data_IF_409988320857
#
_entry.id   IF_409988320857
#
_cell.length_a   1.000
_cell.length_b   1.000
_cell.length_c   1.000
_cell.angle_alpha   90.00
_cell.angle_beta   90.00
_cell.angle_gamma   90.00
#
_symmetry.space_group_name_H-M   'P 1'
#
loop_
_entity.id
_entity.type
_entity.pdbx_description
1 polymer ?
#
# COMPACT_ATOMS: atom_id res chain seq x y z
N UNK A 1 -6.13 25.12 3.49
CA UNK A 1 -4.83 24.92 3.43
C UNK A 1 -4.08 24.85 2.00
N UNK A 2 -2.80 24.92 1.63
CA UNK A 2 -2.59 25.31 0.42
C UNK A 2 -2.19 23.75 0.13
N UNK A 3 -2.05 23.37 -1.17
CA UNK A 3 -2.27 21.72 -2.01
C UNK A 3 -0.42 21.74 -1.96
N UNK A 4 -0.13 20.42 -1.29
CA UNK A 4 1.57 20.17 -1.61
C UNK A 4 1.92 20.16 -2.95
N UNK A 5 3.06 20.86 -3.16
CA UNK A 5 3.60 21.02 -4.65
C UNK A 5 4.43 19.34 -5.00
N UNK A 6 4.62 18.73 -6.08
CA UNK A 6 4.48 17.86 -6.41
C UNK A 6 6.01 17.76 -7.52
N UNK A 7 6.70 17.27 -7.76
CA UNK A 7 8.43 17.35 -8.79
C UNK A 7 8.06 15.74 -8.92
N UNK A 8 8.41 15.86 -10.26
CA UNK A 8 8.71 14.49 -10.50
C UNK A 8 10.54 13.78 -9.51
N UNK A 9 10.33 13.57 -9.30
CA UNK A 9 10.88 13.01 -7.92
C UNK A 9 9.89 12.15 -6.82
N UNK A 10 10.38 11.06 -6.17
CA UNK A 10 9.46 10.57 -5.23
C UNK A 10 8.90 11.23 -4.04
N UNK A 11 7.43 11.24 -3.69
CA UNK A 11 6.66 11.91 -2.54
C UNK A 11 6.67 11.05 -1.41
N UNK A 12 6.99 10.28 -1.45
CA UNK A 12 7.19 9.13 -0.27
C UNK A 12 8.19 8.07 -0.27
N UNK A 13 9.33 7.87 0.61
CA UNK A 13 10.05 7.22 0.48
C UNK A 13 10.00 6.77 2.11
N UNK A 14 10.34 5.16 1.76
CA UNK A 14 9.73 4.59 3.23
C UNK A 14 8.10 4.41 4.28
N UNK A 15 7.54 5.49 3.21
CA UNK A 15 6.05 5.75 3.57
C UNK A 15 5.87 7.01 4.45
N UNK A 16 7.09 7.59 3.98
CA UNK A 16 6.85 8.80 5.07
C UNK A 16 7.18 9.99 3.58
N UNK A 17 6.96 11.42 3.74
CA UNK A 17 6.77 12.27 3.16
C UNK A 17 8.73 12.23 2.68
N UNK A 18 8.42 12.84 0.84
CA UNK A 18 10.59 12.50 0.68
C UNK A 18 10.97 13.83 1.63
N UNK A 19 10.42 15.32 1.53
CA UNK A 19 10.66 16.26 2.56
C UNK A 19 10.74 16.04 3.55
N UNK A 20 10.15 15.10 4.54
CA UNK A 20 10.65 15.38 5.79
C UNK A 20 11.70 15.12 5.97
N UNK A 21 12.36 15.44 7.04
CA UNK A 21 13.75 15.57 7.22
C UNK A 21 14.38 14.79 8.54
N UNK A 22 12.93 14.47 9.79
CA UNK A 22 13.09 14.35 11.25
C UNK A 22 13.83 13.16 11.14
N UNK A 23 14.73 13.56 12.10
CA UNK A 23 15.49 12.03 12.66
C UNK A 23 15.55 10.84 12.44
N UNK A 24 13.96 10.87 13.40
CA UNK A 24 13.28 9.32 13.80
C UNK A 24 12.98 8.90 11.93
N UNK A 25 12.95 9.73 11.05
CA UNK A 25 11.96 9.00 9.86
C UNK A 25 13.88 9.11 9.11
N UNK A 26 14.56 9.72 9.50
CA UNK A 26 16.03 9.14 8.85
C UNK A 26 16.44 7.93 9.30
N UNK A 27 16.22 7.56 10.60
CA UNK A 27 16.76 6.47 10.86
C UNK A 27 15.64 5.31 10.45
N UNK A 28 14.53 5.27 10.21
CA UNK A 28 13.52 4.42 9.56
C UNK A 28 13.65 4.40 8.06
N UNK A 29 14.37 4.96 7.47
CA UNK A 29 14.28 5.13 6.08
C UNK A 29 16.14 4.02 6.22
N UNK A 30 17.05 4.14 6.78
CA UNK A 30 18.27 3.23 7.14
C UNK A 30 18.05 2.26 7.41
N UNK A 31 17.02 1.71 8.47
CA UNK A 31 16.57 0.50 8.63
C UNK A 31 15.60 0.08 7.56
N UNK A 32 15.82 0.58 6.65
CA UNK A 32 14.60 0.08 5.16
C UNK A 32 13.01 0.33 5.45
N UNK A 33 12.70 0.39 6.57
CA UNK A 33 11.36 -0.53 7.86
C UNK A 33 10.29 0.27 6.91
N UNK A 34 9.25 -0.15 6.00
CA UNK A 34 8.02 0.33 5.96
C UNK A 34 7.00 0.15 7.10
N UNK A 35 6.39 1.33 7.09
CA UNK A 35 4.99 1.45 7.88
C UNK A 35 4.06 0.48 8.19
N UNK A 36 3.67 0.08 6.62
CA UNK A 36 2.83 -0.53 6.32
C UNK A 36 2.75 -2.12 6.33
N UNK A 37 3.84 -2.77 6.39
CA UNK A 37 4.09 -3.84 6.77
C UNK A 37 4.46 -4.26 8.25
N UNK A 38 4.94 -2.80 8.98
CA UNK A 38 5.10 -3.57 9.88
C UNK A 38 6.66 -3.81 10.28
N UNK A 39 7.45 -3.77 8.99
CA UNK A 39 8.52 -4.63 8.67
C UNK A 39 9.69 -3.96 7.49
N UNK A 40 10.73 -4.90 7.41
CA UNK A 40 11.54 -4.32 6.23
C UNK A 40 10.80 -4.19 4.92
N UNK A 41 10.75 -2.96 4.01
CA UNK A 41 10.52 -3.11 2.86
C UNK A 41 10.85 -4.44 1.59
N UNK A 42 9.81 -5.16 1.07
CA UNK A 42 9.59 -5.96 0.06
C UNK A 42 10.16 -5.40 -1.00
N UNK A 43 10.28 -4.42 -1.28
CA UNK A 43 10.71 -4.04 -2.66
C UNK A 43 12.07 -3.87 -3.37
N UNK A 44 12.85 -4.53 -3.50
CA UNK A 44 14.33 -4.67 -3.62
C UNK A 44 14.56 -3.84 -4.87
N UNK A 45 15.69 -3.70 -4.65
CA UNK A 45 16.77 -3.23 -5.71
C UNK A 45 16.94 -4.63 -7.06
N UNK A 46 16.58 -3.88 -8.01
CA UNK A 46 17.29 -5.44 -8.96
C UNK A 46 18.43 -6.06 -8.32
N UNK A 47 19.42 -5.28 -8.85
CA UNK A 47 20.88 -5.34 -9.20
C UNK A 47 21.28 -5.82 -7.38
N UNK A 48 20.67 -5.80 -6.92
CA UNK A 48 21.31 -5.47 -4.98
C UNK A 48 19.84 -5.78 -4.03
N UNK A 49 19.74 -7.14 -4.37
CA UNK A 49 17.90 -7.57 -3.47
C UNK A 49 18.11 -7.24 -2.42
N UNK A 50 19.38 -6.88 -1.25
CA UNK A 50 19.32 -6.37 -0.10
C UNK A 50 19.35 -5.37 -0.22
N UNK A 51 19.10 -4.21 -0.72
CA UNK A 51 18.89 -2.68 -0.92
C UNK A 51 17.20 -2.65 -1.59
N UNK A 52 16.78 -2.10 -0.47
CA UNK A 52 15.09 -2.43 -1.17
C UNK A 52 14.97 -0.50 -1.24
N UNK A 53 14.18 -0.64 -2.33
CA UNK A 53 14.17 0.46 -3.38
C UNK A 53 13.30 1.96 -2.34
N UNK A 54 12.05 1.20 -2.01
CA UNK A 54 11.73 2.30 -0.52
C UNK A 54 10.78 3.15 -1.10
N UNK A 55 10.81 3.41 -2.75
CA UNK A 55 10.18 4.67 -3.17
C UNK A 55 8.43 3.96 -3.08
N UNK A 56 7.65 4.62 -2.37
CA UNK A 56 5.99 3.92 -2.50
C UNK A 56 5.44 5.03 -3.28
N UNK A 57 5.66 6.47 -3.37
CA UNK A 57 4.66 7.30 -4.43
C UNK A 57 5.67 8.04 -5.40
N UNK A 58 5.52 7.97 -6.21
CA UNK A 58 5.99 8.85 -7.28
C UNK A 58 5.46 10.21 -7.95
N UNK A 59 5.63 11.80 -8.17
CA UNK A 59 5.32 12.59 -8.65
C UNK A 59 5.49 12.20 -10.41
N UNK A 60 4.06 11.99 -11.29
CA UNK A 60 3.85 12.26 -12.37
C UNK A 60 3.06 12.87 -13.09
N UNK A 61 3.68 13.72 -14.38
CA UNK A 61 3.14 14.49 -15.32
C UNK A 61 2.88 13.52 -16.50
N UNK A 62 1.63 12.72 -16.76
CA UNK A 62 0.98 12.21 -17.57
C UNK A 62 0.64 13.17 -18.65
N UNK A 63 0.59 12.18 -19.96
CA UNK A 63 0.63 13.77 -21.15
C UNK A 63 -0.95 14.11 -20.65
N UNK A 64 -2.08 13.95 -20.24
CA UNK A 64 -3.75 14.13 -20.23
C UNK A 64 -3.72 14.85 -18.73
N UNK A 65 -2.31 15.03 -18.06
CA UNK A 65 -2.62 16.08 -16.65
C UNK A 65 -2.40 17.01 -16.72
N UNK A 66 -2.80 17.72 -16.15
CA UNK A 66 -2.17 19.38 -16.37
C UNK A 66 -1.23 20.17 -15.23
N UNK A 67 -1.30 19.35 -14.21
CA UNK A 67 -0.08 19.25 -13.21
C UNK A 67 0.50 17.98 -12.71
N UNK A 68 1.65 18.10 -11.70
CA UNK A 68 2.29 16.46 -11.23
C UNK A 68 1.31 16.21 -10.38
N UNK A 69 0.88 15.15 -10.41
CA UNK A 69 0.35 14.43 -9.16
C UNK A 69 0.57 13.02 -8.25
N UNK A 70 0.73 12.80 -7.14
CA UNK A 70 1.44 11.90 -6.99
C UNK A 70 0.95 10.36 -6.89
N UNK A 71 1.54 9.25 -7.60
CA UNK A 71 1.37 8.43 -8.00
C UNK A 71 1.68 7.15 -6.89
N UNK A 72 0.73 6.32 -6.35
CA UNK A 72 1.27 5.05 -5.56
C UNK A 72 1.92 3.37 -6.53
N UNK A 73 2.85 3.43 -6.33
CA UNK A 73 4.00 2.96 -7.06
C UNK A 73 4.12 1.23 -6.53
N UNK A 74 3.79 1.21 -5.13
CA UNK A 74 4.09 0.13 -4.27
C UNK A 74 2.29 -0.41 -3.48
N UNK A 75 1.92 -1.22 -3.96
CA UNK A 75 0.22 -1.79 -3.34
C UNK A 75 0.68 -2.01 -2.03
N UNK A 76 1.76 -2.38 -1.20
CA UNK A 76 1.31 -1.99 0.56
C UNK A 76 1.16 -0.52 0.91
N UNK A 77 1.44 0.22 -0.21
CA UNK A 77 1.04 1.86 0.66
C UNK A 77 -0.42 1.64 0.72
N UNK A 78 -1.53 1.00 0.26
CA UNK A 78 -2.89 0.77 0.49
C UNK A 78 -3.00 0.18 1.76
N UNK A 79 -2.18 -0.46 2.28
CA UNK A 79 -2.29 -1.30 3.32
C UNK A 79 -2.33 -0.56 4.14
N UNK A 80 -3.79 0.22 4.46
CA UNK A 80 -4.19 0.93 5.71
C UNK A 80 -5.23 0.85 6.24
N UNK A 81 -5.83 1.04 7.59
CA UNK A 81 -6.34 0.12 8.80
C UNK A 81 -8.01 1.38 7.48
N UNK A 82 -7.52 2.77 7.64
CA UNK A 82 -9.09 3.30 7.09
C UNK A 82 -9.23 2.97 5.03
N UNK A 83 -8.06 2.56 4.93
CA UNK A 83 -8.66 1.31 3.79
C UNK A 83 -9.76 0.27 4.24
N UNK A 84 -9.46 -0.92 4.66
CA UNK A 84 -10.05 -1.93 5.47
C UNK A 84 -11.50 -1.74 6.16
N UNK A 85 -11.22 -0.50 7.23
CA UNK A 85 -12.39 -0.09 7.29
C UNK A 85 -13.58 0.34 6.30
N UNK A 86 -13.25 1.05 5.47
CA UNK A 86 -13.95 1.81 4.21
C UNK A 86 -14.84 0.57 3.45
N UNK A 87 -13.66 -0.53 3.04
CA UNK A 87 -14.44 -1.74 2.24
C UNK A 87 -15.30 -2.56 3.15
N UNK A 88 -15.10 -2.71 4.49
CA UNK A 88 -15.46 -3.09 5.34
C UNK A 88 -17.62 -2.62 5.43
N UNK A 89 -16.70 -1.42 5.67
CA UNK A 89 -18.82 -0.08 6.04
C UNK A 89 -19.16 -0.41 4.06
N UNK A 90 -18.48 -0.08 3.19
CA UNK A 90 -19.22 -0.60 1.67
C UNK A 90 -20.08 -1.69 1.37
N UNK A 91 -19.28 -2.89 2.00
CA UNK A 91 -19.91 -4.44 2.00
C UNK A 91 -20.62 -4.77 2.16
N UNK A 92 -20.23 -4.68 3.18
CA UNK A 92 -20.85 -5.40 4.91
C UNK A 92 -22.04 -4.50 5.49
N UNK A 93 -21.90 -3.08 5.32
CA UNK A 93 -22.59 -1.96 5.93
C UNK A 93 -22.71 -2.50 7.33
N UNK A 94 -23.19 -1.44 8.31
CA UNK A 94 -23.09 -1.61 10.04
C UNK A 94 -23.66 -3.46 10.35
N UNK A 95 -22.41 -4.33 11.21
CA UNK A 95 -23.17 -5.36 11.34
C UNK A 95 -23.57 -5.72 13.30
N UNK A 96 -24.27 -6.51 13.30
CA UNK A 96 -24.10 -6.43 14.88
C UNK A 96 -23.10 -7.10 15.42
N UNK A 97 -22.69 -7.56 16.29
CA UNK A 97 -21.78 -7.61 17.64
C UNK A 97 -21.70 -9.59 17.44
N UNK A 98 -22.66 -9.97 17.10
CA UNK A 98 -22.73 -11.16 16.53
C UNK A 98 -21.52 -11.70 15.90
N UNK A 99 -21.35 -10.33 14.31
CA UNK A 99 -20.68 -10.94 13.54
C UNK A 99 -19.41 -9.74 13.73
N UNK A 100 -18.28 -10.83 13.15
CA UNK A 100 -16.56 -10.35 12.74
C UNK A 100 -16.42 -10.62 11.45
N UNK A 101 -15.09 -9.55 11.01
CA UNK A 101 -14.84 -9.65 10.09
C UNK A 101 -13.11 -10.06 10.34
N UNK A 102 -13.20 -11.32 9.44
CA UNK A 102 -11.33 -11.60 9.77
C UNK A 102 -10.93 -11.75 8.47
N UNK A 103 -9.40 -11.39 8.40
CA UNK A 103 -9.03 -10.93 7.42
C UNK A 103 -7.83 -12.22 7.41
N UNK A 104 -7.74 -12.72 5.85
CA UNK A 104 -6.57 -13.28 5.32
C UNK A 104 -5.84 -13.07 4.51
N UNK A 105 -5.18 -12.80 4.02
CA UNK A 105 -4.03 -12.39 3.05
C UNK A 105 -3.66 -13.18 2.08
N UNK A 106 -2.92 -13.29 0.74
CA UNK A 106 -2.25 -14.04 0.18
C UNK A 106 -3.02 -15.93 0.01
N UNK A 107 -4.54 -15.26 -0.48
CA UNK A 107 -5.05 -16.46 -0.50
C UNK A 107 -5.18 -17.20 -1.53
N UNK A 108 -4.30 -18.56 -1.70
CA UNK A 108 -4.19 -19.28 -2.60
C UNK A 108 -5.65 -19.87 -3.54
N UNK A 109 -5.89 -19.44 -4.56
CA UNK A 109 -6.79 -20.51 -5.56
C UNK A 109 -6.38 -21.35 -6.06
N UNK A 110 -4.99 -21.94 -5.83
CA UNK A 110 -4.55 -23.28 -6.63
C UNK A 110 -4.00 -22.75 -7.86
N UNK A 111 -4.55 -23.63 -9.41
CA UNK A 111 -4.19 -22.87 -10.57
C UNK A 111 -4.67 -21.49 -10.65
N UNK A 112 -5.37 -20.98 -10.38
CA UNK A 112 -6.06 -19.98 -10.62
C UNK A 112 -5.39 -18.15 -10.41
N UNK A 113 -4.23 -18.49 -9.20
CA UNK A 113 -3.65 -17.74 -8.84
C UNK A 113 -3.96 -17.44 -7.18
N UNK A 114 -3.46 -15.94 -6.86
CA UNK A 114 -3.59 -15.80 -5.26
C UNK A 114 -4.48 -14.50 -5.27
N UNK A 115 -5.31 -14.47 -4.22
CA UNK A 115 -5.92 -12.99 -3.98
C UNK A 115 -5.30 -12.23 -2.73
N UNK A 116 -4.93 -11.16 -3.21
CA UNK A 116 -4.06 -10.33 -2.10
C UNK A 116 -4.78 -10.47 -1.08
N UNK A 117 -5.98 -9.90 -0.23
CA UNK A 117 -6.74 -9.90 0.55
C UNK A 117 -8.50 -10.72 0.58
N UNK A 118 -8.55 -11.34 1.63
CA UNK A 118 -10.37 -12.16 1.62
C UNK A 118 -10.60 -11.54 2.71
N UNK A 119 -11.80 -10.69 3.07
CA UNK A 119 -12.47 -10.64 4.48
C UNK A 119 -13.34 -11.34 4.43
N UNK A 120 -13.64 -12.33 5.37
CA UNK A 120 -14.43 -13.14 6.06
C UNK A 120 -15.72 -12.64 6.70
N UNK A 121 -16.76 -12.46 6.56
CA UNK A 121 -18.45 -12.07 7.48
C UNK A 121 -18.34 -13.31 8.17
N UNK A 122 -17.77 -13.33 9.34
CA UNK A 122 -18.08 -14.71 10.31
C UNK A 122 -19.50 -14.28 11.26
N UNK A 123 -20.18 -14.99 11.31
CA UNK A 123 -21.16 -15.71 12.53
C UNK A 123 -20.61 -16.91 13.22
N UNK A 124 -20.15 -16.35 14.76
CA UNK A 124 -19.50 -17.56 15.40
C UNK A 124 -18.39 -18.25 14.52
N UNK A 125 -18.58 -19.01 14.29
CA UNK A 125 -17.58 -20.25 13.75
C UNK A 125 -17.44 -20.13 12.25
N UNK A 126 -18.86 -19.57 11.86
CA UNK A 126 -19.43 -19.94 10.25
C UNK A 126 -18.79 -18.75 9.46
N UNK A 127 -18.46 -19.20 8.12
CA UNK A 127 -18.62 -17.96 7.10
C UNK A 127 -20.00 -17.68 6.34
N UNK A 128 -20.42 -16.69 6.45
CA UNK A 128 -22.13 -16.47 6.11
C UNK A 128 -21.30 -15.51 4.41
N UNK A 129 -20.66 -14.73 4.60
CA UNK A 129 -19.93 -14.01 3.15
C UNK A 129 -18.69 -13.32 3.27
N UNK A 130 -18.18 -13.56 2.00
CA UNK A 130 -16.73 -12.81 1.90
C UNK A 130 -17.03 -11.88 0.52
N UNK A 131 -15.53 -10.97 1.16
CA UNK A 131 -15.20 -10.25 -0.34
C UNK A 131 -13.53 -10.16 -0.85
N UNK A 132 -13.27 -10.67 -1.79
CA UNK A 132 -11.95 -10.65 -2.16
C UNK A 132 -11.25 -9.16 -2.92
N UNK A 133 -10.40 -8.77 -2.15
CA UNK A 133 -9.97 -7.42 -2.35
C UNK A 133 -8.26 -7.43 -2.74
N UNK A 134 -8.08 -6.70 -4.44
CA UNK A 134 -6.76 -6.81 -4.90
C UNK A 134 -6.40 -5.05 -4.78
N UNK A 135 -4.79 -5.39 -4.50
CA UNK A 135 -4.96 -3.60 -4.68
C UNK A 135 -3.20 -3.61 -5.89
N UNK A 136 -4.03 -2.92 -7.05
CA UNK A 136 -3.47 -2.51 -7.19
C UNK A 136 -2.95 -1.35 -7.27
N UNK A 137 -1.21 -1.20 -7.55
CA UNK A 137 -0.51 -0.18 -8.09
C UNK A 137 0.01 0.54 -9.15
N UNK A 138 0.58 1.45 -9.35
CA UNK A 138 0.94 1.83 -11.17
C UNK A 138 2.87 1.35 -10.88
N UNK A 139 2.58 0.15 -12.57
CA UNK A 139 4.22 0.05 -12.74
C UNK A 139 4.52 1.61 -13.01
N UNK A 140 6.53 1.50 -13.47
CA UNK A 140 6.94 2.21 -13.79
C UNK A 140 8.07 2.07 -14.41
N UNK A 141 7.85 2.99 -15.81
CA UNK A 141 9.11 2.82 -16.51
C UNK A 141 10.60 3.59 -16.40
N UNK A 142 11.43 2.53 -16.48
CA UNK A 142 13.06 3.25 -16.03
C UNK A 142 13.19 2.72 -14.62
N UNK A 143 14.11 3.46 -13.72
CA UNK A 143 14.68 3.48 -12.38
C UNK A 143 14.03 5.06 -11.64
N UNK A 144 13.62 4.32 -10.71
CA UNK A 144 13.02 5.14 -9.93
C UNK A 144 13.95 5.63 -8.24
N UNK A 145 15.58 4.85 -8.77
CA UNK A 145 16.48 4.72 -8.27
C UNK A 145 18.00 5.23 -8.95
N UNK A 146 18.87 5.94 -8.35
CA UNK A 146 18.56 6.66 -6.71
C UNK A 146 18.07 7.85 -6.65
N UNK A 147 17.12 7.62 -6.02
CA UNK A 147 15.92 9.04 -5.32
C UNK A 147 16.58 10.50 -4.73
#
# INVERSE_FOLDING_TARGET
MNEPQFTRHPTEIFGYPFTNKDSVVQAKREEQFCPFLNGECKKPRKSQPEVKIGVCTLGYKGKFLEKITPVIVCPHRLEEAIVYDTLKDLYFGDLPDSYQIRWASEVSCGVAGSIDFVAAKMKEEEIEDFLCVEFQAAGTTGTPWPA
#
